data_IF_860647738569
#
_entry.id   IF_860647738569
#
_cell.length_a   1.000
_cell.length_b   1.000
_cell.length_c   1.000
_cell.angle_alpha   90.00
_cell.angle_beta   90.00
_cell.angle_gamma   90.00
#
_symmetry.space_group_name_H-M   'P 1'
#
loop_
_entity.id
_entity.type
_entity.pdbx_description
1 polymer ?
#
# COMPACT_ATOMS: atom_id res chain seq x y z
N UNK A 1 -5.51 -11.85 -5.30
CA UNK A 1 -5.85 -10.62 -4.10
C UNK A 1 -6.87 -11.22 -3.63
N UNK A 2 -7.20 -11.20 -2.04
CA UNK A 2 -8.19 -11.52 -1.08
C UNK A 2 -8.87 -9.80 -1.51
N UNK A 3 -10.23 -9.79 -1.52
CA UNK A 3 -11.01 -8.89 -1.84
C UNK A 3 -10.73 -7.69 -0.71
N UNK A 4 -10.83 -8.31 0.77
CA UNK A 4 -10.60 -6.94 1.61
C UNK A 4 -9.57 -6.94 1.74
N UNK A 5 -8.09 -6.89 1.40
CA UNK A 5 -6.61 -6.25 0.89
C UNK A 5 -7.10 -5.04 -0.18
N UNK A 6 -7.71 -6.32 -1.26
CA UNK A 6 -7.64 -5.34 -2.69
C UNK A 6 -8.36 -3.74 -1.96
N UNK A 7 -9.97 -4.32 -1.49
CA UNK A 7 -10.65 -2.56 -1.20
C UNK A 7 -9.57 -1.68 -0.35
N UNK A 8 -8.41 -2.61 0.69
CA UNK A 8 -7.73 -1.24 1.24
C UNK A 8 -6.60 -0.94 0.46
N UNK A 9 -5.93 -1.28 -0.35
CA UNK A 9 -4.80 -1.11 -1.46
C UNK A 9 -5.64 0.19 -2.25
N UNK A 10 -6.82 -0.17 -2.81
CA UNK A 10 -7.66 0.99 -3.85
C UNK A 10 -7.97 2.37 -2.67
N UNK A 11 -8.24 2.11 -1.48
CA UNK A 11 -8.79 3.23 -0.56
C UNK A 11 -7.09 4.13 -0.41
N UNK A 12 -6.26 3.32 -0.18
CA UNK A 12 -4.85 3.94 0.04
C UNK A 12 -4.29 4.62 -1.27
N UNK A 13 -4.48 3.89 -2.05
CA UNK A 13 -3.85 4.37 -3.33
C UNK A 13 -4.37 5.92 -3.70
N UNK A 14 -5.87 5.91 -3.96
CA UNK A 14 -6.57 7.05 -3.82
C UNK A 14 -6.69 7.99 -3.05
N UNK A 15 -5.95 8.20 -1.33
CA UNK A 15 -5.79 8.84 -0.06
C UNK A 15 -4.53 9.36 -0.55
N UNK A 16 -3.82 8.41 -1.18
CA UNK A 16 -2.08 9.19 -0.90
C UNK A 16 -1.99 9.95 -2.59
N UNK A 17 -2.67 9.62 -3.39
CA UNK A 17 -2.56 10.35 -4.28
C UNK A 17 -3.18 11.63 -4.67
N UNK A 18 -4.33 11.82 -3.67
CA UNK A 18 -4.82 13.17 -3.37
C UNK A 18 -4.22 14.06 -2.35
N UNK A 19 -3.65 13.25 -1.20
CA UNK A 19 -3.21 14.16 -0.42
C UNK A 19 -1.85 14.84 -0.70
N UNK A 20 -1.71 15.56 0.32
CA UNK A 20 -0.20 16.75 -0.33
C UNK A 20 1.17 15.82 -0.81
N UNK A 21 1.24 14.91 -0.67
CA UNK A 21 2.34 13.94 -0.78
C UNK A 21 2.14 12.81 -2.18
N UNK A 22 1.01 13.06 -2.99
CA UNK A 22 0.47 12.35 -3.81
C UNK A 22 1.65 12.97 -5.06
N UNK A 23 1.88 14.22 -4.64
CA UNK A 23 2.83 14.86 -5.61
C UNK A 23 4.18 13.80 -6.10
N UNK A 24 4.35 12.88 -5.02
CA UNK A 24 6.07 12.16 -5.44
C UNK A 24 5.31 10.90 -5.95
N UNK A 25 4.32 11.11 -6.21
CA UNK A 25 3.86 9.51 -7.12
C UNK A 25 3.21 10.01 -8.49
N UNK A 26 2.94 11.16 -8.88
CA UNK A 26 2.80 11.57 -9.73
C UNK A 26 3.20 11.29 -11.20
N UNK A 27 3.01 10.27 -12.03
CA UNK A 27 3.67 9.79 -12.84
C UNK A 27 4.16 8.72 -13.14
N UNK A 28 3.97 7.75 -11.31
CA UNK A 28 4.88 6.78 -10.90
C UNK A 28 3.74 5.78 -10.08
N UNK A 29 2.18 6.13 -10.54
CA UNK A 29 1.13 5.59 -10.11
C UNK A 29 1.21 3.83 -9.82
N UNK A 30 1.54 3.17 -11.12
CA UNK A 30 1.62 2.11 -10.77
C UNK A 30 2.69 1.97 -9.75
N UNK A 31 3.93 2.37 -9.48
CA UNK A 31 4.69 1.28 -8.18
C UNK A 31 3.92 2.17 -6.87
N UNK A 32 3.35 2.85 -6.71
CA UNK A 32 2.78 2.87 -5.46
C UNK A 32 1.77 1.91 -5.30
N UNK A 33 1.01 1.52 -6.25
CA UNK A 33 0.13 0.07 -6.31
C UNK A 33 0.80 -1.04 -6.24
N UNK A 34 1.47 -1.26 -6.73
CA UNK A 34 2.66 -2.47 -6.43
C UNK A 34 3.52 -2.24 -5.22
N UNK A 35 3.59 -1.25 -4.26
CA UNK A 35 4.55 -1.03 -3.19
C UNK A 35 3.61 -1.19 -1.97
N UNK A 36 1.97 -1.02 -2.39
CA UNK A 36 1.07 -1.21 -1.70
C UNK A 36 0.55 -2.82 -1.76
N UNK A 37 0.46 -3.23 -2.69
CA UNK A 37 0.56 -5.09 -2.96
C UNK A 37 1.72 -6.10 -2.43
N UNK A 38 2.83 -5.57 -2.72
CA UNK A 38 4.21 -6.38 -2.11
C UNK A 38 4.19 -6.36 -0.32
N UNK A 39 3.81 -5.22 0.15
CA UNK A 39 3.32 -4.91 1.75
C UNK A 39 2.23 -6.09 1.91
N UNK A 40 1.44 -5.86 1.29
CA UNK A 40 0.10 -7.26 1.33
C UNK A 40 0.46 -8.47 1.48
N UNK A 41 1.58 -8.38 0.32
CA UNK A 41 2.16 -9.87 0.25
C UNK A 41 3.09 -10.43 1.37
N UNK A 42 3.71 -9.50 1.96
CA UNK A 42 4.78 -9.55 2.70
C UNK A 42 4.12 -9.61 4.56
N UNK A 43 2.98 -9.03 4.41
CA UNK A 43 2.00 -9.29 5.89
C UNK A 43 1.14 -10.42 6.04
N UNK A 44 0.86 -10.85 4.95
CA UNK A 44 0.31 -12.27 4.54
C UNK A 44 1.41 -13.48 4.80
N UNK A 45 2.45 -13.07 4.29
CA UNK A 45 3.43 -13.93 4.13
C UNK A 45 4.18 -14.79 5.90
N UNK A 46 3.69 -13.22 6.43
CA UNK A 46 4.01 -13.71 8.26
C UNK A 46 2.93 -13.90 9.00
N UNK A 47 2.38 -14.57 8.09
CA UNK A 47 0.80 -15.34 8.52
C UNK A 47 -0.63 -14.84 9.13
N UNK A 48 0.01 -13.05 8.74
CA UNK A 48 -1.74 -12.20 9.04
C UNK A 48 -3.05 -12.87 8.17
N UNK A 49 -4.08 -12.60 9.01
CA UNK A 49 -5.13 -12.52 8.27
C UNK A 49 -5.78 -11.54 7.02
N UNK A 50 -6.26 -11.59 6.20
CA UNK A 50 -6.58 -10.70 5.17
C UNK A 50 -7.52 -9.49 5.61
N UNK A 51 -8.11 -9.46 7.03
CA UNK A 51 -8.50 -8.36 7.83
C UNK A 51 -7.71 -7.77 8.54
N UNK A 52 -6.49 -8.11 9.14
CA UNK A 52 -5.32 -8.00 9.51
C UNK A 52 -4.11 -7.00 8.61
N UNK A 53 -4.18 -7.96 7.58
CA UNK A 53 -3.32 -7.16 6.37
C UNK A 53 -4.12 -5.90 5.91
N UNK A 54 -5.14 -5.68 5.81
CA UNK A 54 -6.39 -4.82 5.35
C UNK A 54 -5.83 -3.58 6.88
N UNK A 55 -6.29 -4.19 7.89
CA UNK A 55 -5.76 -3.38 8.81
C UNK A 55 -4.22 -2.56 9.09
N UNK A 56 -3.31 -3.26 8.56
CA UNK A 56 -1.83 -3.06 8.62
C UNK A 56 -1.84 -1.85 7.45
N UNK A 57 -2.34 -2.02 6.14
CA UNK A 57 -2.54 -1.45 5.21
C UNK A 57 -3.14 0.17 5.53
N UNK A 58 -3.89 0.03 6.23
CA UNK A 58 -4.93 1.31 6.43
C UNK A 58 -4.32 1.97 7.90
N UNK A 59 -3.17 1.68 8.30
CA UNK A 59 -2.26 1.73 9.72
C UNK A 59 -0.54 2.40 9.06
N UNK A 60 -0.41 1.44 8.12
CA UNK A 60 1.08 1.83 7.54
C UNK A 60 0.75 3.42 6.92
N UNK A 61 1.82 4.17 7.05
CA UNK A 61 1.82 5.02 6.07
C UNK A 61 2.64 4.86 4.55
N UNK A 62 1.76 4.29 3.55
CA UNK A 62 2.89 4.01 2.24
C UNK A 62 3.47 5.17 1.38
N UNK A 63 3.28 6.16 2.11
CA UNK A 63 3.74 7.25 1.27
C UNK A 63 5.52 7.53 2.31
N UNK A 64 5.47 7.06 3.18
CA UNK A 64 7.00 7.04 3.82
C UNK A 64 7.98 6.43 2.55
N UNK A 65 8.99 7.29 2.91
CA UNK A 65 10.72 7.21 1.74
C UNK A 65 10.90 5.96 2.01
N UNK A 66 10.53 4.86 3.22
CA UNK A 66 10.95 3.80 3.35
C UNK A 66 10.58 2.50 2.24
N UNK A 67 9.18 2.81 2.01
CA UNK A 67 8.26 2.31 1.02
C UNK A 67 8.88 2.25 -0.51
N UNK A 68 9.70 3.56 -0.81
CA UNK A 68 10.10 3.81 -2.08
C UNK A 68 11.60 2.80 -2.28
N UNK A 69 12.44 3.20 -0.71
CA UNK A 69 13.62 2.80 -0.74
C UNK A 69 13.70 0.69 0.19
N UNK A 70 12.60 0.16 -0.22
CA UNK A 70 12.83 -0.91 0.68
C UNK A 70 12.39 -1.75 -0.48
N UNK A 71 12.29 -1.50 -2.09
CA UNK A 71 11.52 -2.13 -2.90
C UNK A 71 12.06 -1.69 -4.40
N UNK A 72 13.52 -0.62 -4.61
CA UNK A 72 14.10 -0.48 -5.31
C UNK A 72 15.24 -1.11 -5.62
#
# INVERSE_FOLDING_TARGET
MNETIQRSIDRNFERILHDGRGAAYVGHEDWLREGLALMAKDELGKGSSPADTAAFLDTVDPAAPGIMRMYL
#
